data_IF_147157233194
#
_entry.id   IF_147157233194
#
_cell.length_a   1.000
_cell.length_b   1.000
_cell.length_c   1.000
_cell.angle_alpha   90.00
_cell.angle_beta   90.00
_cell.angle_gamma   90.00
#
_symmetry.space_group_name_H-M   'P 1'
#
loop_
_entity.id
_entity.type
_entity.pdbx_description
1 polymer ?
#
# COMPACT_ATOMS: atom_id res chain seq x y z
N UNK A 1 9.81 3.48 17.54
CA UNK A 1 9.57 2.41 16.87
C UNK A 1 10.68 1.27 17.40
N UNK A 2 10.21 1.08 18.59
CA UNK A 2 10.32 -0.32 18.69
C UNK A 2 9.09 -1.53 19.16
N UNK A 3 7.62 -1.54 18.35
CA UNK A 3 6.90 -2.52 18.21
C UNK A 3 6.20 -2.02 16.90
N UNK A 4 6.34 -3.16 15.63
CA UNK A 4 5.80 -2.66 14.45
C UNK A 4 4.67 -4.06 14.28
N UNK A 5 4.05 -3.74 13.40
CA UNK A 5 2.75 -4.88 13.36
C UNK A 5 2.28 -4.64 11.73
N UNK A 6 2.30 -5.83 10.57
CA UNK A 6 1.61 -5.20 9.22
C UNK A 6 0.14 -5.75 9.39
N UNK A 7 0.05 -5.04 8.31
CA UNK A 7 -1.75 -5.55 8.18
C UNK A 7 -1.29 -6.12 6.54
N UNK A 8 -1.13 -7.14 6.98
CA UNK A 8 -1.26 -8.27 5.69
C UNK A 8 -2.25 -8.97 5.00
N UNK A 9 -1.98 -9.56 3.67
CA UNK A 9 -3.42 -9.97 3.13
C UNK A 9 -4.41 -9.26 2.57
N UNK A 10 -4.29 -8.24 3.38
CA UNK A 10 -5.24 -6.67 2.41
C UNK A 10 -5.39 -6.44 1.35
N UNK A 11 -3.67 -4.76 1.04
CA UNK A 11 -4.50 -4.30 0.13
C UNK A 11 -3.37 -4.82 -1.10
N UNK A 12 -2.30 -5.83 -0.42
CA UNK A 12 -1.02 -6.53 -1.13
C UNK A 12 -2.27 -7.68 -2.64
N UNK A 13 -3.03 -8.03 -2.03
CA UNK A 13 -3.93 -8.49 -2.71
C UNK A 13 -4.11 -8.51 -3.92
N UNK A 14 -3.92 -9.36 -5.00
CA UNK A 14 -4.34 -9.36 -6.54
C UNK A 14 -5.43 -8.41 -6.82
N UNK A 15 -5.44 -7.38 -7.13
CA UNK A 15 -7.27 -6.46 -7.64
C UNK A 15 -8.66 -7.49 -7.79
N UNK A 16 -8.41 -8.05 -7.92
CA UNK A 16 -9.18 -9.16 -9.00
C UNK A 16 -9.52 -10.25 -7.89
N UNK A 17 -8.39 -10.95 -7.51
CA UNK A 17 -8.65 -12.08 -6.68
C UNK A 17 -7.89 -11.52 -5.23
N UNK A 18 -9.04 -10.89 -3.93
CA UNK A 18 -8.48 -10.59 -3.02
C UNK A 18 -8.70 -11.82 -1.94
N UNK A 19 -7.85 -12.00 -1.45
CA UNK A 19 -7.22 -12.96 0.18
C UNK A 19 -8.36 -12.39 0.88
N UNK A 20 -7.74 -12.92 2.16
CA UNK A 20 -8.92 -13.69 3.63
C UNK A 20 -8.85 -12.17 4.52
N UNK A 21 -8.58 -10.66 4.55
CA UNK A 21 -8.25 -9.81 4.83
C UNK A 21 -8.99 -8.69 4.22
N UNK A 22 -10.01 -7.97 4.91
CA UNK A 22 -10.88 -6.62 4.29
C UNK A 22 -10.01 -5.90 5.16
N UNK A 23 -9.35 -4.87 4.39
CA UNK A 23 -9.09 -3.32 5.18
C UNK A 23 -9.92 -2.66 5.64
N UNK A 24 -9.41 -2.18 6.88
CA UNK A 24 -10.77 -2.00 7.73
C UNK A 24 -9.77 -0.17 8.57
N UNK A 25 -10.40 0.56 8.85
CA UNK A 25 -10.00 1.72 10.10
C UNK A 25 -9.71 1.22 11.46
N UNK A 26 -10.57 0.23 11.89
CA UNK A 26 -10.14 -0.92 13.03
C UNK A 26 -9.56 -1.32 13.36
N UNK A 27 -8.58 -1.76 12.75
CA UNK A 27 -7.25 -2.20 12.76
C UNK A 27 -6.21 -1.19 13.59
N UNK A 28 -6.11 0.12 12.82
CA UNK A 28 -5.38 1.22 13.11
C UNK A 28 -5.33 0.99 15.01
N UNK A 29 -7.12 0.99 15.35
CA UNK A 29 -7.16 1.54 16.69
C UNK A 29 -7.14 0.24 17.51
N UNK A 30 -7.29 -1.20 16.76
CA UNK A 30 -7.17 -2.26 17.64
C UNK A 30 -5.17 -2.62 17.60
N UNK A 31 -4.20 -1.93 16.88
CA UNK A 31 -3.25 -1.72 16.91
C UNK A 31 -2.41 -0.82 17.81
N UNK A 32 -3.04 0.22 17.90
CA UNK A 32 -2.38 1.28 18.55
C UNK A 32 -3.03 0.99 20.19
N UNK A 33 -4.30 0.48 20.54
CA UNK A 33 -5.22 -0.17 21.76
C UNK A 33 -3.80 -1.47 22.36
N UNK A 34 -3.53 -1.81 21.07
CA UNK A 34 -2.60 -3.19 21.29
C UNK A 34 -0.72 -3.02 21.99
N UNK A 35 -0.80 -1.57 22.15
CA UNK A 35 0.01 -0.88 22.66
C UNK A 35 1.72 -0.77 21.05
N UNK A 36 1.24 -1.16 19.60
CA UNK A 36 2.06 -1.08 18.97
C UNK A 36 2.55 0.66 18.65
N UNK A 37 3.73 1.17 17.76
CA UNK A 37 3.87 2.13 17.88
C UNK A 37 4.43 2.34 15.89
N UNK A 38 4.05 1.94 15.48
CA UNK A 38 4.23 1.20 13.92
C UNK A 38 3.56 0.24 12.92
N UNK A 39 2.91 0.72 11.93
CA UNK A 39 1.96 -0.14 11.23
C UNK A 39 2.88 -0.01 9.82
N UNK A 40 2.78 -1.47 9.51
CA UNK A 40 3.16 -1.29 7.65
C UNK A 40 1.76 -1.71 7.89
N UNK A 41 1.93 -0.91 5.85
CA UNK A 41 0.42 -1.29 4.80
C UNK A 41 1.20 -1.67 3.45
N UNK A 42 1.54 -3.02 3.64
CA UNK A 42 1.59 -3.37 2.05
C UNK A 42 0.89 -2.90 1.18
N UNK A 43 0.96 -2.81 -0.05
CA UNK A 43 0.23 -2.55 -1.40
C UNK A 43 0.67 -3.04 -2.64
N UNK A 44 -0.66 -3.52 -2.86
CA UNK A 44 -0.04 -3.85 -4.82
C UNK A 44 -0.62 -2.58 -5.96
N UNK A 45 0.09 -2.06 -5.45
CA UNK A 45 -0.12 -0.97 -6.53
C UNK A 45 -0.15 -0.87 -8.23
N UNK A 46 0.45 -1.78 -8.52
CA UNK A 46 0.94 -2.23 -9.81
C UNK A 46 -0.22 -2.58 -10.40
N UNK A 47 -1.56 -2.84 -9.35
CA UNK A 47 -2.81 -3.67 -10.00
C UNK A 47 -3.52 -2.43 -10.57
N UNK A 48 -3.43 -1.45 -10.10
CA UNK A 48 -3.90 -0.20 -9.65
C UNK A 48 -3.86 0.78 -10.76
N UNK A 49 -2.56 0.80 -11.64
CA UNK A 49 -2.33 1.28 -12.97
C UNK A 49 -2.71 1.48 -13.91
N UNK A 50 -3.01 2.49 -14.82
CA UNK A 50 -3.49 2.09 -16.35
C UNK A 50 -2.37 1.63 -17.12
N UNK A 51 -2.82 1.19 -18.31
CA UNK A 51 -1.98 0.76 -19.52
C UNK A 51 -1.30 2.08 -20.72
N UNK A 52 -1.70 3.10 -19.96
CA UNK A 52 -0.96 4.29 -20.60
C UNK A 52 0.54 4.63 -20.17
N UNK A 53 1.37 5.06 -21.02
CA UNK A 53 2.34 5.52 -20.75
C UNK A 53 2.82 6.32 -19.55
N UNK A 54 1.92 7.22 -19.01
CA UNK A 54 2.17 7.41 -17.61
C UNK A 54 1.39 6.94 -16.55
N UNK A 55 1.18 5.61 -16.81
CA UNK A 55 1.36 4.38 -15.18
C UNK A 55 0.06 5.28 -14.30
N UNK A 56 -0.64 6.00 -14.60
CA UNK A 56 -1.49 6.56 -13.41
C UNK A 56 -2.19 5.38 -12.62
N UNK A 57 -1.99 6.04 -11.27
CA UNK A 57 -2.73 5.05 -10.22
C UNK A 57 -4.51 5.42 -10.51
N UNK A 58 -5.15 4.59 -10.21
CA UNK A 58 -7.07 4.92 -10.24
C UNK A 58 -6.95 5.63 -9.10
N UNK A 59 -7.56 6.72 -9.40
CA UNK A 59 -7.81 7.76 -8.44
C UNK A 59 -8.66 7.53 -6.99
N UNK A 60 -9.35 6.75 -7.48
CA UNK A 60 -10.45 6.60 -6.36
C UNK A 60 -9.76 5.61 -5.02
N UNK A 61 -8.50 4.43 -6.27
CA UNK A 61 -8.01 3.36 -5.17
C UNK A 61 -7.11 4.34 -4.34
N UNK A 62 -6.28 5.40 -4.83
CA UNK A 62 -5.47 5.83 -4.28
C UNK A 62 -6.26 6.90 -3.52
N UNK A 63 -7.10 7.82 -3.08
CA UNK A 63 -7.61 8.63 -2.24
C UNK A 63 -8.04 7.40 -1.16
N UNK A 64 -8.25 6.07 -1.42
CA UNK A 64 -8.62 5.17 -0.28
C UNK A 64 -7.43 4.76 0.66
N UNK A 65 -6.32 5.23 0.10
CA UNK A 65 -5.14 4.59 0.85
C UNK A 65 -4.63 5.75 1.55
N UNK A 66 -4.89 7.31 0.89
CA UNK A 66 -4.58 8.55 1.61
C UNK A 66 -5.21 8.80 2.97
N UNK A 67 -6.60 7.86 2.52
CA UNK A 67 -7.43 8.00 3.67
C UNK A 67 -6.83 6.52 4.84
N UNK A 68 -6.28 5.88 4.60
CA UNK A 68 -5.58 4.59 5.30
C UNK A 68 -4.61 5.52 6.36
N UNK A 69 -3.41 5.85 5.57
CA UNK A 69 -2.28 6.54 5.92
C UNK A 69 -2.67 7.84 6.90
N UNK A 70 -3.50 8.58 6.51
CA UNK A 70 -4.47 9.83 7.06
C UNK A 70 -4.96 9.15 8.73
N UNK A 71 -5.77 8.20 8.50
CA UNK A 71 -6.38 7.52 9.60
C UNK A 71 -5.54 7.38 10.57
N UNK A 72 -4.17 6.40 10.26
CA UNK A 72 -3.56 6.10 10.94
C UNK A 72 -2.40 6.85 11.84
N UNK A 73 -2.08 7.86 10.88
CA UNK A 73 -1.34 8.70 11.87
C UNK A 73 -1.78 9.44 12.70
N UNK A 74 -3.55 9.87 12.62
CA UNK A 74 -4.35 10.62 13.59
C UNK A 74 -4.33 9.37 14.73
N UNK A 75 -3.81 8.56 14.56
CA UNK A 75 -4.04 7.19 16.00
C UNK A 75 -2.20 7.50 16.92
N UNK A 76 -1.69 8.08 15.92
CA UNK A 76 -0.31 8.49 16.30
C UNK A 76 0.84 7.48 16.37
N UNK A 77 0.49 6.82 14.92
CA UNK A 77 1.11 5.23 14.76
C UNK A 77 2.25 6.18 13.51
N UNK A 78 3.59 5.44 13.69
CA UNK A 78 4.66 5.67 12.23
C UNK A 78 3.84 4.52 11.40
N UNK A 79 3.79 5.35 9.99
CA UNK A 79 3.26 4.63 8.66
C UNK A 79 4.49 3.92 8.19
N UNK A 80 4.55 2.54 7.80
CA UNK A 80 5.40 2.41 6.50
C UNK A 80 4.37 1.73 5.63
N UNK A 81 4.69 2.63 4.97
CA UNK A 81 3.96 2.13 3.15
C UNK A 81 5.17 1.94 1.97
N UNK A 82 4.45 0.60 1.24
CA UNK A 82 5.48 0.01 0.44
C UNK A 82 5.04 -0.29 -0.79
N UNK A 83 5.27 -0.66 -1.64
CA UNK A 83 5.23 -1.14 -2.97
C UNK A 83 5.17 -2.77 -3.20
N UNK A 84 4.14 -3.20 -2.95
CA UNK A 84 3.80 -4.94 -2.68
C UNK A 84 3.81 -5.36 -3.45
N UNK A 85 4.25 -7.19 -3.65
CA UNK A 85 4.11 -7.82 -5.25
C UNK A 85 4.21 -7.39 -6.46
N UNK A 86 4.66 -6.35 -7.01
CA UNK A 86 5.07 -6.15 -8.00
C UNK A 86 5.64 -7.51 -9.16
N UNK A 87 5.04 -8.38 -9.23
CA UNK A 87 5.85 -9.77 -9.26
C UNK A 87 6.31 -9.64 -11.11
N UNK A 88 5.79 -8.67 -11.99
CA UNK A 88 6.01 -8.38 -13.07
C UNK A 88 7.59 -7.63 -12.95
N UNK A 89 7.73 -6.77 -12.29
CA UNK A 89 9.42 -6.38 -12.01
C UNK A 89 10.33 -7.44 -11.36
N UNK A 90 9.65 -8.18 -10.81
CA UNK A 90 10.50 -9.26 -9.86
C UNK A 90 10.98 -10.29 -11.24
N UNK A 91 9.80 -10.45 -12.33
CA UNK A 91 10.34 -11.64 -13.61
C UNK A 91 11.13 -10.48 -14.33
N UNK A 92 11.00 -9.75 -14.84
CA UNK A 92 11.80 -8.60 -15.48
C UNK A 92 11.70 -7.21 -15.30
N UNK A 93 12.78 -6.86 -14.67
CA UNK A 93 13.20 -5.32 -13.79
C UNK A 93 13.95 -4.61 -14.99
N UNK A 94 14.51 -5.41 -15.60
CA UNK A 94 14.66 -3.58 -16.68
C UNK A 94 13.49 -3.27 -17.97
N UNK A 95 12.29 -4.53 -18.13
CA UNK A 95 11.36 -3.91 -18.60
C UNK A 95 10.38 -2.67 -17.76
N UNK A 96 10.32 -3.45 -16.76
CA UNK A 96 9.31 -2.69 -16.25
C UNK A 96 9.64 -1.35 -15.01
N UNK A 97 11.31 -1.57 -15.50
CA UNK A 97 11.96 -0.19 -14.50
C UNK A 97 11.35 1.22 -14.53
N UNK A 98 10.74 1.82 -15.83
CA UNK A 98 10.15 2.61 -16.02
C UNK A 98 8.54 3.13 -15.27
N UNK A 99 7.73 1.69 -15.22
CA UNK A 99 6.66 1.91 -14.25
C UNK A 99 6.82 1.87 -13.00
N UNK A 100 7.55 0.96 -12.20
CA UNK A 100 7.99 1.41 -10.93
C UNK A 100 8.47 2.69 -10.38
N UNK A 101 9.64 3.28 -11.79
CA UNK A 101 9.85 5.01 -11.40
C UNK A 101 8.39 5.58 -10.86
N UNK A 102 7.71 5.73 -12.34
CA UNK A 102 6.59 6.71 -12.23
C UNK A 102 5.36 6.37 -11.28
N UNK A 103 5.19 5.04 -10.88
CA UNK A 103 4.47 4.41 -9.49
C UNK A 103 5.43 5.39 -8.35
N UNK A 104 6.22 5.26 -8.05
CA UNK A 104 7.21 6.06 -7.02
C UNK A 104 7.11 7.56 -7.05
N UNK A 105 7.21 8.30 -8.17
CA UNK A 105 7.00 9.65 -8.55
C UNK A 105 5.36 10.08 -8.05
N UNK A 106 4.25 9.44 -8.35
CA UNK A 106 2.98 9.29 -8.04
C UNK A 106 2.85 9.22 -6.45
N UNK A 107 2.99 8.09 -5.81
CA UNK A 107 2.76 7.89 -3.96
C UNK A 107 3.87 9.20 -3.88
N UNK A 108 5.00 9.92 -3.98
CA UNK A 108 5.94 10.70 -3.61
C UNK A 108 5.38 11.76 -3.16
N UNK A 109 4.25 12.65 -4.10
CA UNK A 109 3.80 13.88 -4.29
C UNK A 109 2.42 14.10 -3.39
#
# INVERSE_FOLDING_TARGET
>A
MQRGINIGNALESPKDFPWDVKMSNKFFDDIKDAGFDTVRIPVRFSDYTSDSDNFKIDEEFFKKIDKYVDYALDKDLIVVLDLHHFEEIMKEPRVHKEKFLKIWQQIAK
#
